data_IF_925009096448
#
_entry.id   IF_925009096448
#
_cell.length_a   1.000
_cell.length_b   1.000
_cell.length_c   1.000
_cell.angle_alpha   90.00
_cell.angle_beta   90.00
_cell.angle_gamma   90.00
#
_symmetry.space_group_name_H-M   'P 1'
#
loop_
_entity.id
_entity.type
_entity.pdbx_description
1 polymer ?
#
# COMPACT_ATOMS: atom_id res chain seq x y z
N UNK A 1 27.24 -14.31 -7.64
CA UNK A 1 27.16 -12.96 -7.27
C UNK A 1 27.46 -13.03 -5.83
N UNK A 2 28.24 -12.09 -5.55
CA UNK A 2 28.40 -11.85 -3.71
C UNK A 2 26.89 -11.66 -3.18
N UNK A 3 26.66 -12.25 -2.29
CA UNK A 3 25.46 -12.49 -1.34
C UNK A 3 25.29 -11.04 -1.01
N UNK A 4 25.00 -10.07 -0.75
CA UNK A 4 24.95 -8.71 -0.26
C UNK A 4 24.40 -9.04 1.50
N UNK A 5 23.92 -9.76 1.75
CA UNK A 5 23.44 -9.60 2.93
C UNK A 5 23.54 -11.23 3.91
N UNK A 6 24.69 -12.18 3.53
CA UNK A 6 25.04 -13.45 4.44
C UNK A 6 26.71 -12.98 4.62
N UNK A 7 26.83 -12.96 5.96
CA UNK A 7 28.15 -12.51 6.50
C UNK A 7 28.65 -13.83 7.42
N UNK A 8 30.10 -14.06 7.20
CA UNK A 8 30.89 -14.52 8.29
C UNK A 8 31.18 -13.94 9.32
N UNK A 9 30.90 -14.19 10.58
CA UNK A 9 31.12 -13.58 11.99
C UNK A 9 32.20 -13.74 12.37
N UNK A 10 33.29 -13.16 12.99
CA UNK A 10 34.01 -12.88 13.95
C UNK A 10 34.24 -12.36 14.72
N UNK A 11 35.22 -12.64 15.77
CA UNK A 11 35.46 -11.61 16.92
C UNK A 11 35.44 -9.63 16.46
N UNK A 12 36.38 -9.75 15.26
CA UNK A 12 36.42 -8.40 15.15
C UNK A 12 35.42 -7.27 13.78
N UNK A 13 34.33 -8.55 13.43
CA UNK A 13 32.90 -7.93 13.11
C UNK A 13 31.23 -8.45 13.87
N UNK A 14 31.63 -8.48 14.61
CA UNK A 14 30.12 -8.82 16.01
C UNK A 14 29.92 -7.99 16.08
N UNK A 15 30.71 -6.95 16.28
CA UNK A 15 29.70 -5.73 17.00
C UNK A 15 29.45 -4.67 16.06
N UNK A 16 29.68 -4.55 14.52
CA UNK A 16 29.45 -3.86 13.75
C UNK A 16 27.89 -4.61 12.87
N UNK A 17 27.93 -6.21 12.84
CA UNK A 17 26.95 -7.07 12.42
C UNK A 17 25.67 -6.67 13.60
N UNK A 18 25.90 -6.35 14.73
CA UNK A 18 24.88 -5.93 15.76
C UNK A 18 24.55 -4.66 16.09
N UNK A 19 25.60 -4.02 15.27
CA UNK A 19 24.54 -2.45 14.77
C UNK A 19 24.21 -2.69 14.20
N UNK A 20 24.34 -3.11 13.19
CA UNK A 20 23.05 -3.45 11.62
C UNK A 20 21.47 -3.77 12.23
N UNK A 21 22.09 -4.51 13.46
CA UNK A 21 20.20 -4.75 13.44
C UNK A 21 19.20 -3.70 13.75
N UNK A 22 19.95 -2.79 14.59
CA UNK A 22 19.01 -1.73 14.72
C UNK A 22 18.24 -0.74 13.60
N UNK A 23 18.68 -1.22 12.32
CA UNK A 23 18.04 -0.81 11.04
C UNK A 23 17.59 -2.44 9.98
N UNK A 24 17.88 -3.34 10.00
CA UNK A 24 17.70 -4.73 9.66
C UNK A 24 17.82 -5.78 10.70
N UNK A 25 16.75 -6.70 10.59
CA UNK A 25 17.03 -7.50 11.74
C UNK A 25 18.01 -8.88 11.19
N UNK A 26 19.04 -9.16 12.22
CA UNK A 26 20.27 -10.04 12.14
C UNK A 26 19.64 -11.30 12.78
N UNK A 27 19.80 -12.46 11.83
CA UNK A 27 19.61 -13.73 12.13
C UNK A 27 21.16 -14.54 12.42
N UNK A 28 21.43 -14.46 13.46
CA UNK A 28 22.74 -15.26 13.55
C UNK A 28 22.28 -16.72 13.77
N UNK A 29 23.58 -17.09 13.33
CA UNK A 29 23.39 -19.04 13.15
C UNK A 29 24.89 -19.48 13.14
N UNK A 30 24.43 -20.00 14.36
CA UNK A 30 25.92 -20.67 14.94
C UNK A 30 26.22 -22.14 14.62
N UNK A 31 26.73 -22.72 13.78
CA UNK A 31 27.18 -24.00 13.07
C UNK A 31 28.58 -24.40 13.55
N UNK A 32 28.37 -25.94 13.32
CA UNK A 32 29.90 -26.59 12.53
C UNK A 32 29.48 -27.52 12.01
N UNK A 33 30.71 -27.87 11.28
CA UNK A 33 31.00 -28.86 9.77
C UNK A 33 30.82 -30.20 10.60
N UNK A 34 30.90 -30.19 12.47
CA UNK A 34 30.96 -31.59 12.94
C UNK A 34 29.10 -31.94 13.03
N UNK A 35 28.14 -31.42 12.89
CA UNK A 35 27.13 -31.52 13.35
C UNK A 35 26.78 -32.16 11.52
N UNK A 36 25.57 -33.50 11.70
CA UNK A 36 25.17 -34.20 10.87
C UNK A 36 23.88 -33.19 10.08
N UNK A 37 23.66 -32.07 10.89
CA UNK A 37 22.62 -31.44 10.71
C UNK A 37 22.82 -30.10 9.75
N UNK A 38 24.32 -30.16 9.45
CA UNK A 38 25.22 -28.32 9.17
C UNK A 38 24.07 -28.32 7.64
N UNK A 39 24.39 -29.07 6.74
CA UNK A 39 24.26 -29.06 5.34
C UNK A 39 22.77 -28.74 4.45
N UNK A 40 22.23 -29.41 5.59
CA UNK A 40 20.60 -28.69 5.31
C UNK A 40 20.44 -27.71 5.85
N UNK A 41 20.43 -27.03 6.91
CA UNK A 41 20.61 -25.51 7.74
C UNK A 41 21.02 -24.80 7.20
N UNK A 42 22.41 -24.87 6.59
CA UNK A 42 22.71 -23.91 5.76
C UNK A 42 22.35 -23.18 4.38
N UNK A 43 21.80 -24.57 3.97
CA UNK A 43 21.05 -24.73 2.98
C UNK A 43 19.67 -23.87 2.74
N UNK A 44 18.83 -24.13 3.76
CA UNK A 44 17.60 -22.97 4.07
C UNK A 44 17.90 -22.13 4.14
N UNK A 45 18.69 -21.98 5.35
CA UNK A 45 18.87 -20.24 6.00
C UNK A 45 19.80 -19.58 4.69
N UNK A 46 20.56 -20.23 3.80
CA UNK A 46 21.16 -19.38 2.64
C UNK A 46 20.02 -19.04 1.52
N UNK A 47 19.26 -20.00 1.45
CA UNK A 47 17.50 -19.86 0.36
C UNK A 47 17.04 -18.72 0.81
N UNK A 48 16.86 -18.84 1.93
CA UNK A 48 15.92 -17.96 2.43
C UNK A 48 16.54 -16.27 2.68
N UNK A 49 17.01 -16.16 3.30
CA UNK A 49 18.06 -15.04 2.94
C UNK A 49 18.43 -14.43 1.64
N UNK A 50 18.21 -15.19 0.46
CA UNK A 50 18.51 -14.53 -0.59
C UNK A 50 16.84 -14.50 -1.23
N UNK A 51 15.84 -15.53 -1.02
CA UNK A 51 14.48 -14.86 -1.40
C UNK A 51 14.10 -13.47 -0.51
N UNK A 52 14.75 -13.69 0.81
CA UNK A 52 14.07 -11.94 1.51
C UNK A 52 14.85 -10.63 0.74
N UNK A 53 15.79 -11.02 -0.33
CA UNK A 53 16.33 -9.88 -0.91
C UNK A 53 16.66 -8.71 -0.06
N UNK A 54 17.57 -9.10 1.34
CA UNK A 54 17.98 -8.25 2.12
C UNK A 54 16.57 -8.18 3.31
N UNK A 55 15.81 -8.62 3.36
CA UNK A 55 14.71 -8.00 4.80
C UNK A 55 15.45 -8.67 5.90
N UNK A 56 16.83 -9.36 5.74
CA UNK A 56 17.01 -9.48 6.85
C UNK A 56 18.73 -9.92 6.34
N UNK A 57 19.55 -10.18 7.58
CA UNK A 57 21.25 -10.50 7.42
C UNK A 57 21.13 -11.40 8.38
N UNK A 58 22.06 -12.64 7.00
CA UNK A 58 22.07 -13.68 7.73
C UNK A 58 23.89 -13.55 8.41
N UNK A 59 23.52 -13.89 9.81
CA UNK A 59 25.34 -13.47 10.66
C UNK A 59 25.61 -15.18 10.84
N UNK A 60 26.60 -15.47 10.26
CA UNK A 60 26.60 -17.05 9.88
C UNK A 60 28.01 -17.33 11.00
N UNK A 61 28.18 -18.05 12.22
CA UNK A 61 29.30 -17.75 13.13
C UNK A 61 29.74 -19.65 13.01
N UNK A 62 30.82 -19.89 13.09
CA UNK A 62 31.43 -21.11 12.46
C UNK A 62 32.37 -21.30 14.64
N UNK A 63 31.34 -22.41 14.83
CA UNK A 63 31.74 -22.89 16.17
C UNK A 63 33.12 -23.18 16.45
N UNK A 64 33.17 -23.99 15.75
CA UNK A 64 34.69 -24.45 15.54
C UNK A 64 35.80 -23.66 15.38
N UNK A 65 35.81 -22.31 15.17
CA UNK A 65 36.83 -21.79 15.04
C UNK A 65 36.38 -20.57 15.68
N UNK A 66 34.95 -20.16 15.89
CA UNK A 66 34.99 -18.93 16.83
C UNK A 66 34.14 -19.04 18.44
N UNK A 67 35.50 -19.85 19.35
CA UNK A 67 35.29 -19.98 20.72
C UNK A 67 34.51 -19.41 21.35
N UNK A 68 35.06 -18.36 21.24
CA UNK A 68 34.91 -16.90 22.34
C UNK A 68 33.41 -16.95 22.44
N UNK A 69 33.32 -16.37 21.28
CA UNK A 69 31.81 -15.83 20.66
C UNK A 69 30.65 -16.72 21.17
N UNK A 70 30.89 -18.51 20.96
CA UNK A 70 30.06 -19.28 21.50
C UNK A 70 29.92 -19.32 22.73
N UNK A 71 30.77 -18.70 23.63
CA UNK A 71 31.03 -18.73 25.46
C UNK A 71 30.15 -17.46 25.43
N UNK A 72 30.36 -16.46 24.95
CA UNK A 72 29.40 -14.96 25.06
C UNK A 72 28.34 -15.17 24.92
N UNK A 73 28.08 -15.94 23.85
CA UNK A 73 26.39 -16.16 23.29
C UNK A 73 25.75 -17.22 24.23
N UNK A 74 26.45 -18.17 24.80
CA UNK A 74 25.84 -18.78 25.91
C UNK A 74 25.84 -20.34 24.67
N UNK A 75 25.69 -20.59 23.58
CA UNK A 75 25.99 -21.26 22.20
C UNK A 75 25.89 -23.37 23.24
N UNK A 76 25.15 -23.73 23.67
CA UNK A 76 25.17 -25.06 24.25
C UNK A 76 24.91 -26.14 23.26
N UNK A 77 24.54 -25.74 22.23
CA UNK A 77 24.56 -27.16 21.07
C UNK A 77 24.29 -26.45 19.52
N UNK A 78 24.69 -27.20 18.20
CA UNK A 78 24.56 -26.37 16.96
C UNK A 78 23.29 -27.46 16.13
N UNK A 79 22.84 -26.78 15.82
CA UNK A 79 22.87 -25.80 15.26
C UNK A 79 21.80 -25.00 15.67
N UNK A 80 22.15 -23.46 16.24
CA UNK A 80 21.30 -22.37 17.15
C UNK A 80 21.32 -21.47 16.60
N UNK A 81 20.23 -20.59 15.98
CA UNK A 81 19.61 -19.45 15.51
C UNK A 81 19.32 -18.39 16.73
N UNK A 82 20.24 -17.27 16.53
CA UNK A 82 18.83 -16.11 17.10
C UNK A 82 19.02 -14.92 16.49
N UNK A 83 17.42 -14.35 16.73
CA UNK A 83 17.37 -13.08 15.85
C UNK A 83 17.42 -11.97 16.47
N UNK A 84 18.52 -10.81 16.16
CA UNK A 84 18.74 -9.76 16.67
C UNK A 84 17.49 -8.73 16.24
N UNK A 85 17.04 -8.00 17.05
CA UNK A 85 16.50 -6.29 16.61
C UNK A 85 17.30 -5.44 17.73
N UNK A 86 17.57 -4.15 17.21
CA UNK A 86 17.77 -3.18 17.82
C UNK A 86 18.86 -3.26 19.24
N UNK A 87 19.93 -3.84 18.05
CA UNK A 87 21.14 -4.59 19.39
C UNK A 87 20.75 -5.68 20.32
N UNK A 88 19.40 -5.79 20.41
CA UNK A 88 18.97 -7.35 21.59
C UNK A 88 18.88 -8.25 20.90
N UNK A 89 19.14 -9.75 21.19
CA UNK A 89 18.21 -11.13 20.95
C UNK A 89 16.59 -10.74 21.17
N UNK A 90 15.99 -11.47 19.97
CA UNK A 90 14.10 -11.33 20.34
C UNK A 90 13.32 -12.53 20.56
N UNK A 91 14.27 -13.32 19.91
CA UNK A 91 14.05 -14.73 19.39
C UNK A 91 14.94 -15.74 18.99
N UNK A 92 14.82 -17.02 19.47
CA UNK A 92 15.34 -18.04 18.63
C UNK A 92 15.23 -19.24 18.54
N UNK A 93 15.87 -20.21 18.28
CA UNK A 93 16.03 -21.64 18.15
C UNK A 93 16.93 -22.67 18.16
N UNK A 94 16.91 -23.85 18.33
CA UNK A 94 17.68 -24.82 18.36
C UNK A 94 17.45 -26.25 17.96
N UNK A 95 18.53 -26.61 16.99
CA UNK A 95 18.41 -28.25 16.41
C UNK A 95 17.82 -27.19 15.02
N UNK A 96 17.82 -28.59 13.49
CA UNK A 96 17.16 -28.58 12.84
C UNK A 96 15.43 -28.30 12.72
N UNK A 97 15.35 -27.22 11.65
CA UNK A 97 14.15 -26.59 12.07
C UNK A 97 13.42 -26.96 10.08
N UNK A 98 12.14 -27.54 9.62
CA UNK A 98 11.76 -26.97 8.53
C UNK A 98 11.94 -25.95 8.04
N UNK A 99 11.67 -26.15 6.50
CA UNK A 99 11.95 -24.55 5.98
C UNK A 99 10.35 -23.39 6.20
N UNK A 100 9.30 -24.20 6.29
CA UNK A 100 7.80 -23.46 6.91
C UNK A 100 8.11 -22.82 8.22
N UNK A 101 8.79 -23.95 8.87
CA UNK A 101 8.79 -23.16 10.75
C UNK A 101 9.92 -22.24 10.55
N UNK A 102 11.08 -22.16 9.85
CA UNK A 102 11.78 -21.05 9.60
C UNK A 102 10.96 -19.33 9.24
N UNK A 103 10.37 -20.13 8.19
CA UNK A 103 9.45 -18.72 7.46
C UNK A 103 8.48 -18.28 8.58
N UNK A 104 7.53 -19.57 9.24
CA UNK A 104 6.97 -18.91 10.20
C UNK A 104 7.61 -18.08 11.40
N UNK A 105 9.05 -18.35 11.13
CA UNK A 105 9.85 -17.83 12.74
C UNK A 105 9.99 -16.63 11.99
N UNK A 106 10.24 -16.20 11.00
CA UNK A 106 10.98 -14.98 10.52
C UNK A 106 9.41 -14.06 10.25
N UNK A 107 8.16 -14.37 9.41
CA UNK A 107 7.24 -13.81 9.44
C UNK A 107 6.53 -13.17 10.37
N UNK A 108 6.92 -13.27 11.71
CA UNK A 108 6.19 -12.79 12.82
C UNK A 108 7.57 -11.64 13.18
N UNK A 109 8.68 -11.35 12.75
CA UNK A 109 9.65 -10.12 12.89
C UNK A 109 10.19 -9.45 11.70
N UNK A 110 10.05 -9.93 10.16
CA UNK A 110 10.31 -9.44 9.42
C UNK A 110 9.02 -7.91 8.53
N UNK A 111 9.45 -7.45 8.51
CA UNK A 111 7.78 -6.78 7.83
C UNK A 111 7.13 -7.44 6.68
N UNK A 112 5.73 -7.61 7.09
CA UNK A 112 5.39 -8.47 6.00
C UNK A 112 5.40 -7.65 4.50
N UNK A 113 5.21 -8.31 3.26
CA UNK A 113 4.73 -7.84 1.76
C UNK A 113 4.70 -6.34 1.95
N UNK A 114 3.07 -6.27 2.43
CA UNK A 114 2.48 -4.76 2.14
C UNK A 114 3.30 -3.73 2.76
N UNK A 115 4.13 -4.08 4.18
CA UNK A 115 4.97 -2.69 4.88
C UNK A 115 6.15 -2.42 3.68
N UNK A 116 6.27 -3.82 2.83
CA UNK A 116 7.65 -3.34 1.81
C UNK A 116 7.12 -2.67 0.07
N UNK A 117 5.62 -2.76 0.39
CA UNK A 117 5.08 -1.44 -0.84
C UNK A 117 4.68 -0.54 -0.07
N UNK A 118 4.51 -0.32 1.37
CA UNK A 118 4.11 0.57 2.03
C UNK A 118 5.39 1.85 1.64
N UNK A 119 6.59 0.91 2.06
CA UNK A 119 8.35 1.92 1.53
C UNK A 119 7.72 2.26 -0.09
N UNK A 120 7.79 1.22 -0.47
CA UNK A 120 7.94 1.76 -2.02
C UNK A 120 7.02 2.90 -2.55
N UNK A 121 5.74 2.77 -2.04
CA UNK A 121 4.18 3.49 -2.18
C UNK A 121 5.05 5.12 -1.50
N UNK A 122 5.54 4.93 -0.19
CA UNK A 122 5.99 6.29 0.21
C UNK A 122 7.19 7.16 -0.83
N UNK A 123 8.34 6.46 -1.02
CA UNK A 123 8.67 6.53 -2.40
C UNK A 123 8.30 7.52 -3.56
N UNK A 124 7.65 6.59 -3.84
CA UNK A 124 6.84 6.99 -5.26
C UNK A 124 5.71 8.48 -4.99
N UNK A 125 5.50 8.42 -3.49
CA UNK A 125 4.90 9.76 -2.97
C UNK A 125 5.90 10.71 -2.82
N UNK A 126 6.89 10.63 -2.05
CA UNK A 126 7.53 11.54 -1.77
C UNK A 126 8.75 12.30 -3.50
N UNK A 127 8.37 11.73 -3.95
CA UNK A 127 8.95 11.58 -5.78
C UNK A 127 7.57 12.27 -6.26
N UNK A 128 6.56 12.96 -5.82
CA UNK A 128 5.50 13.34 -6.17
C UNK A 128 4.74 12.50 -7.57
N UNK A 129 5.37 11.13 -7.38
CA UNK A 129 4.31 10.14 -8.35
C UNK A 129 3.27 9.42 -7.99
N UNK A 130 2.10 10.69 -7.58
CA UNK A 130 0.80 10.14 -6.66
C UNK A 130 0.38 9.24 -7.86
N UNK A 131 -0.49 9.28 -9.07
CA UNK A 131 -0.55 7.74 -9.70
C UNK A 131 -0.02 6.33 -9.51
N UNK A 132 1.49 6.60 -9.26
CA UNK A 132 1.71 5.05 -9.10
C UNK A 132 1.81 4.78 -7.65
N UNK A 133 2.02 5.97 -6.78
CA UNK A 133 1.92 5.59 -4.90
C UNK A 133 0.24 4.60 -4.56
N UNK A 134 -0.76 5.13 -6.07
CA UNK A 134 -2.24 5.22 -5.00
C UNK A 134 -2.95 3.60 -5.12
N UNK A 135 -2.03 2.87 -6.22
CA UNK A 135 -2.29 1.60 -6.07
C UNK A 135 -2.07 0.48 -4.80
N UNK A 136 -0.40 0.89 -3.94
CA UNK A 136 0.62 0.43 -3.71
C UNK A 136 -0.69 1.22 -1.70
N UNK A 137 -0.56 2.29 -1.97
CA UNK A 137 -1.16 2.97 -0.63
C UNK A 137 -2.28 2.42 -0.14
N UNK A 138 -3.54 2.25 -1.26
CA UNK A 138 -4.81 1.46 -1.25
C UNK A 138 -4.62 -0.12 -0.80
N UNK A 139 -3.82 -0.92 -1.23
CA UNK A 139 -3.57 -1.88 -0.70
C UNK A 139 -3.24 -2.10 0.42
N UNK A 140 -1.46 -0.90 1.21
CA UNK A 140 -1.50 -0.29 1.94
C UNK A 140 -2.72 -0.64 3.49
N UNK A 141 -3.35 0.67 2.76
CA UNK A 141 -4.28 0.69 3.85
C UNK A 141 -5.51 0.02 3.95
N UNK A 142 -5.58 -1.04 3.25
CA UNK A 142 -6.69 -2.13 3.16
C UNK A 142 -6.11 -3.04 4.43
N UNK A 143 -4.75 -3.63 4.33
CA UNK A 143 -4.21 -4.56 4.97
C UNK A 143 -3.39 -4.21 6.20
N UNK A 144 -2.84 -3.23 5.66
CA UNK A 144 -1.72 -2.90 7.21
C UNK A 144 -2.50 -2.36 8.24
N UNK A 145 -2.92 -2.46 9.36
CA UNK A 145 -3.87 -2.38 11.05
C UNK A 145 -2.50 -1.72 11.64
N UNK A 146 -3.23 -0.56 12.42
CA UNK A 146 -2.61 -0.33 13.39
C UNK A 146 -2.27 -1.35 15.14
N UNK A 147 -2.16 -1.43 16.17
CA UNK A 147 -1.67 -2.14 17.35
C UNK A 147 -2.81 -2.66 18.15
N UNK A 148 -4.33 -1.72 17.21
CA UNK A 148 -5.92 -2.20 17.79
C UNK A 148 -6.65 -2.83 16.48
N UNK A 149 -6.10 -3.42 15.35
CA UNK A 149 -6.83 -3.59 14.00
C UNK A 149 -7.33 -2.68 13.23
N UNK A 150 -7.45 -1.48 13.75
CA UNK A 150 -7.84 -0.15 12.89
C UNK A 150 -7.09 0.21 11.33
N UNK A 151 -7.10 0.59 10.39
CA UNK A 151 -6.48 0.93 9.32
C UNK A 151 -5.57 2.23 9.74
N UNK A 152 -4.38 2.04 9.55
CA UNK A 152 -3.36 3.33 10.00
C UNK A 152 -3.21 4.47 9.46
N UNK A 153 -3.70 5.79 10.41
CA UNK A 153 -4.28 7.02 9.92
C UNK A 153 -2.87 7.36 8.89
N UNK A 154 -1.79 7.72 9.23
CA UNK A 154 -0.77 7.82 8.70
C UNK A 154 -0.73 7.19 7.41
N UNK A 155 -1.19 5.95 6.58
CA UNK A 155 -0.99 5.48 5.16
C UNK A 155 -2.94 6.46 4.26
N UNK A 156 -3.70 6.24 5.65
CA UNK A 156 -4.86 7.34 4.76
C UNK A 156 -4.64 8.52 4.64
N UNK A 157 -3.62 8.99 5.40
CA UNK A 157 -3.34 10.81 5.02
C UNK A 157 -2.76 10.85 3.97
N UNK A 158 -1.57 9.78 3.43
CA UNK A 158 -1.21 9.86 2.00
C UNK A 158 -1.85 9.28 1.02
N UNK A 159 -3.02 8.62 1.08
CA UNK A 159 -3.66 7.88 0.33
C UNK A 159 -5.28 9.11 0.01
N UNK A 160 -4.77 9.64 1.04
CA UNK A 160 -6.19 10.97 0.71
C UNK A 160 -5.50 12.00 0.26
N UNK A 161 -4.06 12.15 0.28
CA UNK A 161 -2.91 13.32 -0.32
C UNK A 161 -2.92 13.12 -1.55
N UNK A 162 -2.55 11.56 -2.30
CA UNK A 162 -2.57 11.74 -3.48
C UNK A 162 -4.31 11.25 -4.17
N UNK A 163 -5.16 10.91 -3.85
CA UNK A 163 -5.87 11.01 -4.42
C UNK A 163 -6.82 12.54 -4.83
N UNK A 164 -6.35 13.70 -4.16
CA UNK A 164 -6.53 14.93 -4.13
C UNK A 164 -5.98 15.27 -5.43
N UNK A 165 -4.36 14.72 -5.25
CA UNK A 165 -3.58 15.34 -6.87
C UNK A 165 -4.32 14.51 -8.12
N UNK A 166 -4.92 13.30 -7.86
CA UNK A 166 -5.64 12.74 -8.73
C UNK A 166 -6.75 13.14 -9.25
N UNK A 167 -7.07 14.20 -8.46
CA UNK A 167 -8.57 14.73 -8.83
C UNK A 167 -9.77 13.74 -7.78
N UNK A 168 -9.38 12.85 -7.03
CA UNK A 168 -10.22 12.03 -6.56
C UNK A 168 -10.62 12.00 -5.11
N UNK A 169 -11.59 13.69 -5.43
CA UNK A 169 -11.44 14.63 -4.06
C UNK A 169 -12.89 13.45 -3.19
N UNK A 170 -14.01 12.71 -4.13
CA UNK A 170 -14.48 12.15 -3.51
C UNK A 170 -14.20 10.60 -2.40
N UNK A 171 -12.97 10.03 -2.83
CA UNK A 171 -12.28 8.76 -2.66
C UNK A 171 -11.30 9.33 -1.56
N UNK A 172 -11.09 10.67 -1.84
CA UNK A 172 -10.11 11.43 -0.79
C UNK A 172 -10.84 11.63 0.54
N UNK A 173 -12.28 12.37 0.64
CA UNK A 173 -13.20 12.30 1.85
C UNK A 173 -13.71 11.20 2.31
N UNK A 174 -13.84 9.94 1.63
CA UNK A 174 -14.29 8.70 2.05
C UNK A 174 -13.19 8.04 2.95
N UNK A 175 -11.97 8.23 2.80
CA UNK A 175 -10.93 7.64 3.52
C UNK A 175 -10.53 8.22 4.65
N UNK A 176 -10.41 10.05 4.42
CA UNK A 176 -10.68 10.80 5.62
C UNK A 176 -11.72 10.85 6.58
N UNK A 177 -12.97 9.84 6.26
CA UNK A 177 -14.03 10.00 7.35
C UNK A 177 -13.95 8.64 7.99
N UNK A 178 -12.96 8.24 7.46
CA UNK A 178 -12.35 6.90 8.71
C UNK A 178 -11.53 7.15 9.74
N UNK A 179 -10.48 8.34 9.69
CA UNK A 179 -9.83 8.67 11.07
C UNK A 179 -10.26 8.47 12.03
N UNK A 180 -9.94 7.88 13.49
CA UNK A 180 -10.35 8.41 14.38
C UNK A 180 -9.97 9.69 14.58
N UNK A 181 -10.80 10.00 15.82
CA UNK A 181 -11.08 11.79 16.51
C UNK A 181 -9.41 11.94 16.85
N UNK A 182 -8.64 10.99 17.32
CA UNK A 182 -7.73 11.13 18.12
C UNK A 182 -6.04 11.69 17.74
N UNK A 183 -6.63 11.09 15.90
CA UNK A 183 -5.60 10.91 14.75
C UNK A 183 -5.90 12.17 14.15
N UNK A 184 -7.09 12.93 14.21
CA UNK A 184 -7.91 14.43 13.34
C UNK A 184 -6.31 15.60 13.80
N UNK A 185 -5.43 15.45 13.49
CA UNK A 185 -4.49 16.42 13.71
C UNK A 185 -4.48 17.64 12.72
N UNK A 186 -3.36 18.37 12.67
CA UNK A 186 -3.16 19.67 11.93
C UNK A 186 -3.00 19.17 10.18
N UNK A 187 -2.53 17.84 9.87
CA UNK A 187 -2.45 17.34 9.18
C UNK A 187 -3.88 16.97 8.37
N UNK A 188 -4.69 16.27 9.30
CA UNK A 188 -6.24 15.97 8.63
C UNK A 188 -6.82 17.32 8.72
N UNK A 189 -7.11 18.26 9.02
CA UNK A 189 -7.27 19.16 9.13
C UNK A 189 -6.97 20.46 7.61
N UNK A 190 -5.75 20.16 7.16
CA UNK A 190 -5.07 21.36 5.91
C UNK A 190 -5.16 20.07 4.91
N UNK A 191 -5.70 18.77 5.16
CA UNK A 191 -6.26 17.91 3.82
C UNK A 191 -8.04 18.00 3.35
N UNK A 192 -9.14 18.61 4.19
CA UNK A 192 -9.93 18.78 4.70
C UNK A 192 -10.11 20.20 3.75
N UNK A 193 -9.71 21.56 4.72
CA UNK A 193 -9.70 22.63 4.11
C UNK A 193 -8.87 22.39 2.44
N UNK A 194 -8.21 21.64 2.05
CA UNK A 194 -7.24 22.11 0.98
C UNK A 194 -8.88 21.12 -0.28
N UNK A 195 -9.28 20.11 0.01
CA UNK A 195 -10.50 19.78 -0.67
C UNK A 195 -11.51 20.36 -0.65
N UNK A 196 -12.29 21.10 0.25
CA UNK A 196 -13.32 21.66 1.01
C UNK A 196 -12.96 23.00 -0.27
N UNK A 197 -11.34 23.60 -0.61
CA UNK A 197 -11.21 24.68 -1.38
C UNK A 197 -11.51 24.30 -3.11
N UNK A 198 -10.87 22.80 -3.43
CA UNK A 198 -10.67 22.43 -4.20
C UNK A 198 -12.42 21.98 -5.07
N UNK A 199 -13.15 22.12 -4.18
CA UNK A 199 -14.76 21.61 -4.42
C UNK A 199 -15.45 23.13 -4.65
N UNK A 200 -15.08 23.90 -3.39
CA UNK A 200 -15.59 25.58 -4.29
C UNK A 200 -15.19 26.45 -5.19
N UNK A 201 -13.61 25.76 -5.84
CA UNK A 201 -13.47 26.30 -7.29
C UNK A 201 -13.93 25.22 -8.31
N UNK A 202 -14.28 24.50 -8.10
CA UNK A 202 -15.00 23.09 -9.09
C UNK A 202 -17.22 23.47 -9.19
N UNK A 203 -17.24 24.71 -7.97
CA UNK A 203 -18.69 24.72 -7.82
C UNK A 203 -19.37 26.68 -8.35
N UNK A 204 -18.52 26.64 -9.57
CA UNK A 204 -18.99 27.74 -10.51
C UNK A 204 -20.58 28.23 -10.20
N UNK A 205 -20.78 29.81 -10.23
CA UNK A 205 -22.33 30.04 -10.39
C UNK A 205 -22.78 29.55 -11.26
N UNK A 206 -22.58 29.03 -12.63
CA UNK A 206 -23.57 28.87 -13.59
C UNK A 206 -23.38 26.99 -12.97
N UNK A 207 -22.65 26.32 -12.99
CA UNK A 207 -23.32 25.02 -12.44
C UNK A 207 -24.07 24.70 -11.19
N UNK A 208 -24.20 25.82 -9.96
CA UNK A 208 -25.06 26.20 -8.93
C UNK A 208 -26.52 26.12 -9.78
N UNK A 209 -26.63 27.48 -11.07
CA UNK A 209 -27.69 27.80 -11.25
C UNK A 209 -28.29 26.17 -12.69
N UNK A 210 -27.59 25.70 -13.22
CA UNK A 210 -27.69 24.89 -14.09
C UNK A 210 -28.34 23.57 -12.77
N UNK A 211 -27.79 23.06 -11.69
CA UNK A 211 -27.86 22.12 -10.63
C UNK A 211 -29.51 22.51 -10.24
N UNK A 212 -29.62 23.76 -9.76
CA UNK A 212 -30.87 24.39 -9.48
C UNK A 212 -31.93 24.18 -10.29
N UNK A 213 -31.70 24.60 -11.97
CA UNK A 213 -32.84 24.31 -12.59
C UNK A 213 -33.11 22.87 -13.10
N UNK A 214 -32.51 21.99 -12.60
CA UNK A 214 -32.26 20.75 -13.25
C UNK A 214 -33.43 19.85 -12.05
N UNK A 215 -32.94 20.63 -11.00
CA UNK A 215 -33.96 19.87 -9.57
C UNK A 215 -35.50 20.47 -9.86
N UNK A 216 -35.23 21.18 -10.46
CA UNK A 216 -36.65 21.94 -11.04
C UNK A 216 -37.63 20.78 -11.91
N UNK A 217 -36.37 20.49 -12.43
CA UNK A 217 -37.15 19.83 -14.16
C UNK A 217 -36.81 18.34 -14.31
N UNK A 218 -36.66 17.55 -13.24
CA UNK A 218 -35.49 16.54 -13.25
C UNK A 218 -35.34 15.53 -14.43
N UNK A 219 -36.16 15.36 -15.32
CA UNK A 219 -36.46 14.50 -16.87
C UNK A 219 -35.73 15.33 -17.40
N UNK A 220 -35.04 16.50 -17.55
CA UNK A 220 -34.92 17.42 -18.65
C UNK A 220 -33.56 16.83 -19.24
N UNK A 221 -33.66 16.07 -19.95
CA UNK A 221 -32.66 15.86 -20.81
C UNK A 221 -31.44 16.81 -21.26
N UNK A 222 -31.86 17.96 -21.86
CA UNK A 222 -30.99 18.89 -22.33
C UNK A 222 -30.02 19.57 -21.31
N UNK A 223 -30.92 19.82 -19.99
CA UNK A 223 -30.06 20.32 -18.63
C UNK A 223 -29.45 19.17 -18.02
N UNK A 224 -29.25 18.04 -18.10
CA UNK A 224 -28.44 16.71 -17.80
C UNK A 224 -27.00 16.63 -18.53
N UNK A 225 -27.39 16.79 -19.95
CA UNK A 225 -26.44 17.08 -20.61
C UNK A 225 -25.33 18.50 -20.72
N UNK A 226 -25.71 19.49 -20.69
CA UNK A 226 -25.58 20.53 -20.06
C UNK A 226 -24.79 20.61 -18.75
N UNK A 227 -25.31 19.78 -17.56
CA UNK A 227 -24.52 20.18 -16.11
C UNK A 227 -23.62 18.61 -16.34
N UNK A 228 -23.54 17.86 -17.20
CA UNK A 228 -22.73 17.10 -17.11
C UNK A 228 -21.56 16.88 -18.01
N UNK A 229 -21.22 18.05 -18.83
CA UNK A 229 -20.28 18.68 -19.92
C UNK A 229 -19.59 19.71 -18.62
N UNK A 230 -20.75 20.67 -18.11
CA UNK A 230 -19.92 21.54 -17.04
C UNK A 230 -18.87 20.91 -15.93
N UNK A 231 -20.09 19.89 -15.13
CA UNK A 231 -19.28 19.15 -14.08
C UNK A 231 -17.85 18.13 -15.08
N UNK A 232 -18.11 17.74 -16.02
CA UNK A 232 -16.65 17.26 -16.74
C UNK A 232 -15.40 18.32 -16.90
N UNK A 233 -15.64 20.10 -17.14
CA UNK A 233 -15.21 21.44 -17.13
C UNK A 233 -14.18 21.18 -15.82
N UNK A 234 -14.68 20.51 -14.75
CA UNK A 234 -14.18 21.17 -13.41
C UNK A 234 -13.94 20.20 -12.68
N UNK A 235 -13.58 19.01 -13.16
CA UNK A 235 -12.98 17.69 -13.19
C UNK A 235 -13.57 16.77 -11.91
N UNK A 236 -15.63 17.28 -11.93
CA UNK A 236 -16.16 16.36 -11.01
C UNK A 236 -17.05 15.66 -11.99
N UNK A 237 -15.99 14.39 -13.05
CA UNK A 237 -15.94 13.37 -13.23
C UNK A 237 -17.54 12.67 -13.29
N UNK A 238 -17.13 12.19 -11.63
CA UNK A 238 -18.08 10.96 -11.02
C UNK A 238 -19.08 11.68 -11.13
N UNK A 239 -19.89 12.72 -10.49
CA UNK A 239 -20.79 12.97 -10.41
C UNK A 239 -21.40 13.58 -12.39
N UNK A 240 -20.62 14.36 -13.34
CA UNK A 240 -21.22 14.12 -14.75
C UNK A 240 -21.87 12.49 -15.06
N UNK A 241 -20.91 11.80 -15.08
CA UNK A 241 -21.12 9.91 -15.50
C UNK A 241 -21.97 9.68 -14.63
N UNK A 242 -21.77 9.61 -13.37
CA UNK A 242 -23.57 8.71 -12.32
C UNK A 242 -24.79 9.48 -13.08
N UNK A 243 -24.94 11.23 -13.21
CA UNK A 243 -25.90 11.92 -13.94
C UNK A 243 -26.53 11.58 -15.02
N UNK A 244 -25.69 11.05 -16.27
CA UNK A 244 -26.02 10.71 -17.23
C UNK A 244 -26.48 8.74 -17.02
N UNK A 245 -25.81 8.60 -16.20
CA UNK A 245 -26.41 7.20 -15.97
C UNK A 245 -27.47 6.45 -15.50
N UNK A 246 -27.28 7.21 -14.41
CA UNK A 246 -28.62 7.02 -13.56
C UNK A 246 -30.25 6.15 -14.83
N UNK A 247 -30.28 8.14 -15.10
CA UNK A 247 -31.74 7.56 -16.84
C UNK A 247 -31.51 6.01 -17.35
N UNK A 248 -30.49 5.95 -17.56
CA UNK A 248 -30.43 4.94 -18.89
C UNK A 248 -30.53 3.55 -17.56
N UNK A 249 -30.72 3.26 -16.54
CA UNK A 249 -30.77 2.51 -15.79
C UNK A 249 -32.21 1.97 -15.92
N UNK A 250 -33.18 3.10 -16.38
CA UNK A 250 -34.65 2.80 -16.34
C UNK A 250 -35.00 2.55 -18.11
N UNK A 251 -34.33 3.78 -18.77
CA UNK A 251 -34.60 3.31 -20.18
C UNK A 251 -33.70 3.54 -20.98
N UNK A 252 -33.00 2.69 -21.58
CA UNK A 252 -31.88 3.09 -22.27
C UNK A 252 -31.86 3.82 -23.60
N UNK A 253 -33.36 4.43 -24.20
CA UNK A 253 -33.92 4.89 -24.93
C UNK A 253 -33.98 6.56 -24.51
N UNK A 254 -33.52 6.89 -23.46
CA UNK A 254 -34.20 7.97 -22.87
C UNK A 254 -33.15 9.33 -23.75
N UNK A 255 -34.07 10.12 -24.10
CA UNK A 255 -34.23 11.35 -24.71
C UNK A 255 -33.76 11.17 -26.14
N UNK A 256 -34.01 10.28 -26.86
CA UNK A 256 -34.09 9.48 -27.96
C UNK A 256 -32.30 9.31 -28.06
N UNK A 257 -32.26 8.40 -26.96
CA UNK A 257 -30.61 7.68 -26.83
C UNK A 257 -29.31 8.99 -27.12
N UNK A 258 -29.68 10.07 -26.41
CA UNK A 258 -28.85 11.05 -26.60
C UNK A 258 -27.98 11.35 -25.34
N UNK A 259 -28.91 10.77 -23.98
CA UNK A 259 -27.87 10.76 -22.85
C UNK A 259 -27.08 9.76 -22.81
N UNK A 260 -27.37 8.50 -23.79
CA UNK A 260 -26.42 7.21 -24.10
C UNK A 260 -25.11 7.53 -24.82
N UNK A 261 -25.61 8.11 -25.86
CA UNK A 261 -24.45 8.78 -26.87
C UNK A 261 -23.49 9.91 -26.10
N UNK A 262 -23.93 10.69 -25.34
CA UNK A 262 -23.09 11.41 -24.21
C UNK A 262 -22.68 10.83 -23.16
N UNK A 263 -22.60 9.82 -22.40
CA UNK A 263 -21.96 8.93 -21.84
C UNK A 263 -21.18 8.60 -22.12
N UNK A 264 -21.18 7.79 -23.39
CA UNK A 264 -20.18 7.07 -24.77
C UNK A 264 -19.39 8.29 -25.01
N UNK A 265 -19.55 9.84 -25.01
CA UNK A 265 -18.48 10.33 -25.64
C UNK A 265 -17.64 11.06 -24.28
N UNK A 266 -18.39 10.93 -22.83
CA UNK A 266 -17.80 11.43 -22.20
C UNK A 266 -17.03 10.41 -21.64
N UNK A 267 -16.82 9.20 -21.58
CA UNK A 267 -16.16 8.24 -21.43
C UNK A 267 -14.89 8.27 -22.10
N UNK A 268 -15.27 8.14 -23.38
CA UNK A 268 -13.81 8.79 -24.42
C UNK A 268 -12.96 9.31 -24.52
N UNK A 269 -13.58 10.90 -23.69
CA UNK A 269 -12.63 11.52 -23.63
C UNK A 269 -11.74 11.75 -21.94
N UNK A 270 -12.30 10.57 -21.28
CA UNK A 270 -11.31 10.17 -20.07
C UNK A 270 -10.55 9.09 -20.41
N UNK A 271 -10.78 8.63 -21.73
CA UNK A 271 -9.77 7.72 -22.35
C UNK A 271 -10.01 6.50 -21.37
N UNK A 272 -8.99 5.45 -22.16
CA UNK A 272 -8.93 3.85 -21.56
C UNK A 272 -8.52 3.72 -20.31
N UNK A 273 -7.24 4.63 -19.74
CA UNK A 273 -6.56 3.92 -19.29
C UNK A 273 -6.88 4.79 -17.29
N UNK A 274 -8.03 5.44 -17.76
CA UNK A 274 -9.09 5.99 -16.66
C UNK A 274 -10.00 4.83 -15.27
N UNK A 275 -9.54 4.54 -14.23
CA UNK A 275 -10.23 3.16 -13.88
C UNK A 275 -11.81 3.76 -13.49
N UNK A 276 -12.24 5.35 -13.50
CA UNK A 276 -13.90 5.60 -13.39
C UNK A 276 -14.05 5.34 -14.07
N UNK A 277 -13.76 5.75 -16.10
CA UNK A 277 -14.38 5.33 -17.14
C UNK A 277 -14.25 3.87 -17.37
N UNK A 278 -13.37 3.24 -16.88
CA UNK A 278 -12.98 1.51 -17.02
C UNK A 278 -14.66 1.02 -16.12
N UNK A 279 -14.88 1.43 -15.22
CA UNK A 279 -16.06 0.94 -14.40
C UNK A 279 -17.07 1.23 -14.46
N UNK A 280 -17.31 2.66 -15.59
CA UNK A 280 -18.52 2.72 -16.36
C UNK A 280 -18.98 2.13 -17.17
N UNK A 281 -18.35 2.05 -17.79
CA UNK A 281 -17.84 1.26 -19.05
C UNK A 281 -18.81 -0.44 -18.67
N UNK A 282 -18.11 -0.87 -17.65
CA UNK A 282 -18.28 -2.53 -17.06
C UNK A 282 -20.03 -2.24 -16.67
N UNK A 283 -20.46 -1.37 -16.05
CA UNK A 283 -21.41 -0.57 -15.37
C UNK A 283 -22.66 -1.07 -16.91
N UNK A 284 -22.24 -0.10 -18.25
CA UNK A 284 -23.35 0.17 -19.23
C UNK A 284 -23.28 -1.36 -19.92
N UNK A 285 -21.73 -1.80 -19.94
CA UNK A 285 -21.98 -3.05 -20.84
C UNK A 285 -23.15 -4.35 -19.64
N UNK A 286 -23.56 -4.28 -18.52
CA UNK A 286 -24.40 -5.34 -17.77
C UNK A 286 -25.21 -4.60 -18.27
N UNK A 287 -25.42 -3.41 -18.50
CA UNK A 287 -27.10 -2.56 -18.55
C UNK A 287 -27.68 -3.39 -19.90
N UNK A 288 -26.61 -3.30 -20.94
CA UNK A 288 -27.30 -3.77 -22.70
C UNK A 288 -27.46 -5.26 -22.90
N UNK A 289 -26.73 -5.95 -22.03
CA UNK A 289 -26.83 -7.21 -22.15
C UNK A 289 -27.09 -7.82 -20.93
#
# INVERSE_FOLDING_TARGET
MSNQFIFDVNEQNIQEIIEKSINNPVLFYFWSARSPNYQEMTNILTKLATEHHGQFILASVNCDEQQMLVAQFGIRGVPTVYMFQNGQPVDGFQGLQSEENIKTFLAKILPNEDELKLVEAQKLFNEGQYAQALPLLKQAWTTLTDHLGKPRSDIAFMLAKAQIEQKQLSDAKEVLATIPLQDQDSAFHGLQAEIELLEQAANSPELQQLQAELAKQPDNVELMIQLSSQLMQVGRHEEALELLFKPLTKDLNVGDGQIKKTLLDLLAALGTNNALASNYRRKLYTLLY
#
